data_IF_989317230225
#
_entry.id   IF_989317230225
#
_cell.length_a   1.000
_cell.length_b   1.000
_cell.length_c   1.000
_cell.angle_alpha   90.00
_cell.angle_beta   90.00
_cell.angle_gamma   90.00
#
_symmetry.space_group_name_H-M   'P 1'
#
loop_
_entity.id
_entity.type
_entity.pdbx_description
1 polymer ?
2 water ?
#
# COMPACT_ATOMS: atom_id res chain seq x y z
N UNK A 1 -1.99 24.09 -21.87
CA UNK A 1 -2.00 23.70 -20.47
C UNK A 1 -0.80 24.31 -19.74
N UNK A 2 0.01 25.08 -20.44
CA UNK A 2 1.11 25.77 -19.79
C UNK A 2 0.61 26.31 -18.44
N UNK A 3 -0.66 26.67 -18.41
CA UNK A 3 -1.28 27.28 -17.23
C UNK A 3 -1.68 26.24 -16.20
N UNK A 4 -2.40 25.21 -16.67
CA UNK A 4 -2.85 24.13 -15.80
C UNK A 4 -1.71 23.65 -14.91
N UNK A 5 -0.53 23.55 -15.50
CA UNK A 5 0.67 23.23 -14.74
C UNK A 5 0.84 24.19 -13.56
N UNK A 6 0.75 25.49 -13.82
CA UNK A 6 0.74 26.49 -12.75
C UNK A 6 -0.38 26.28 -11.71
N UNK A 7 -1.62 26.12 -12.16
CA UNK A 7 -2.78 25.87 -11.27
C UNK A 7 -2.59 24.70 -10.30
N UNK A 8 -2.24 23.54 -10.86
CA UNK A 8 -2.01 22.36 -10.04
C UNK A 8 -0.76 22.54 -9.20
N UNK A 9 0.24 23.17 -9.80
CA UNK A 9 1.54 23.34 -9.14
C UNK A 9 1.36 24.22 -7.92
N UNK A 10 0.68 25.34 -8.10
CA UNK A 10 0.43 26.26 -7.01
C UNK A 10 -0.55 25.59 -6.03
N UNK A 11 -1.28 24.58 -6.50
CA UNK A 11 -2.19 23.85 -5.62
C UNK A 11 -1.49 22.90 -4.64
N UNK A 12 -0.81 21.90 -5.21
CA UNK A 12 -0.17 20.85 -4.43
C UNK A 12 0.92 21.38 -3.52
N UNK A 13 1.67 22.36 -4.00
CA UNK A 13 2.78 22.87 -3.21
C UNK A 13 2.24 23.35 -1.87
N UNK A 14 1.11 24.05 -1.90
CA UNK A 14 0.52 24.57 -0.68
C UNK A 14 -0.06 23.45 0.18
N UNK A 15 -0.60 22.44 -0.48
CA UNK A 15 -1.14 21.27 0.22
C UNK A 15 -0.04 20.49 0.96
N UNK A 16 1.13 20.38 0.35
CA UNK A 16 2.28 19.76 1.02
C UNK A 16 2.75 20.57 2.22
N UNK A 17 2.81 21.89 2.07
CA UNK A 17 3.37 22.73 3.12
C UNK A 17 2.36 23.07 4.20
N UNK A 18 1.08 22.95 3.89
CA UNK A 18 0.04 23.32 4.85
C UNK A 18 -0.72 22.10 5.45
N UNK A 19 -0.44 20.92 4.94
CA UNK A 19 -1.10 19.73 5.43
C UNK A 19 -2.54 19.68 5.04
N UNK A 20 -2.85 19.93 3.80
CA UNK A 20 -4.23 19.87 3.31
C UNK A 20 -4.68 18.47 2.93
N UNK A 21 -3.83 17.48 3.16
CA UNK A 21 -4.19 16.10 2.86
C UNK A 21 -4.97 15.47 4.01
N UNK A 22 -6.01 14.72 3.63
CA UNK A 22 -6.91 14.11 4.59
C UNK A 22 -6.55 12.65 4.62
N UNK A 23 -6.67 12.02 5.78
CA UNK A 23 -6.34 10.62 5.93
C UNK A 23 -7.57 9.79 5.76
N UNK A 24 -7.51 8.82 4.88
CA UNK A 24 -8.62 7.91 4.59
C UNK A 24 -8.20 6.45 4.75
N UNK A 25 -9.15 5.61 5.19
CA UNK A 25 -8.81 4.22 5.50
C UNK A 25 -9.68 3.16 4.83
N UNK A 26 -9.04 2.39 3.96
CA UNK A 26 -9.66 1.23 3.34
C UNK A 26 -9.40 -0.03 4.17
N UNK A 27 -10.47 -0.66 4.69
CA UNK A 27 -10.35 -1.93 5.42
C UNK A 27 -9.80 -3.04 4.55
N UNK A 28 -8.77 -3.74 5.01
CA UNK A 28 -8.42 -5.03 4.41
C UNK A 28 -8.80 -6.16 5.36
N UNK A 29 -9.57 -7.11 4.85
CA UNK A 29 -10.22 -8.13 5.69
C UNK A 29 -9.88 -9.58 5.33
N UNK A 30 -10.33 -10.48 6.20
CA UNK A 30 -10.12 -11.92 6.02
C UNK A 30 -11.04 -12.51 4.94
N UNK A 31 -10.44 -13.25 4.02
CA UNK A 31 -11.20 -13.94 2.99
C UNK A 31 -12.24 -14.90 3.59
N UNK A 32 -11.89 -15.56 4.68
CA UNK A 32 -12.77 -16.52 5.33
C UNK A 32 -13.89 -15.85 6.06
N UNK A 33 -13.65 -14.65 6.55
CA UNK A 33 -14.67 -13.87 7.20
C UNK A 33 -14.36 -12.38 7.03
N UNK A 34 -15.17 -11.72 6.23
CA UNK A 34 -14.93 -10.35 5.89
C UNK A 34 -15.31 -9.41 7.04
N UNK A 35 -15.84 -9.97 8.12
CA UNK A 35 -16.11 -9.18 9.32
C UNK A 35 -14.86 -9.04 10.18
N UNK A 36 -13.86 -9.85 9.87
CA UNK A 36 -12.54 -9.74 10.50
C UNK A 36 -11.63 -8.84 9.66
N UNK A 37 -11.16 -7.74 10.25
CA UNK A 37 -10.20 -6.91 9.55
C UNK A 37 -8.78 -7.21 10.03
N UNK A 38 -7.85 -7.22 9.07
CA UNK A 38 -6.45 -7.54 9.35
C UNK A 38 -5.71 -6.25 9.64
N UNK A 39 -6.03 -5.24 8.85
CA UNK A 39 -5.42 -3.93 9.02
C UNK A 39 -6.15 -3.01 8.08
N UNK A 40 -5.89 -1.72 8.21
CA UNK A 40 -6.49 -0.72 7.33
C UNK A 40 -5.43 -0.15 6.43
N UNK A 41 -5.67 -0.23 5.12
CA UNK A 41 -4.79 0.49 4.19
C UNK A 41 -5.00 1.99 4.35
N UNK A 42 -3.91 2.75 4.37
CA UNK A 42 -4.04 4.21 4.43
C UNK A 42 -3.97 4.93 3.06
N UNK A 43 -5.02 5.70 2.78
CA UNK A 43 -5.13 6.50 1.56
C UNK A 43 -5.12 8.00 1.86
N UNK A 44 -4.61 8.79 0.93
CA UNK A 44 -4.58 10.24 1.10
C UNK A 44 -5.57 10.90 0.18
N UNK A 45 -6.40 11.80 0.68
CA UNK A 45 -7.29 12.50 -0.21
C UNK A 45 -7.24 14.00 -0.04
N UNK A 46 -7.83 14.71 -0.98
CA UNK A 46 -7.98 16.17 -0.86
C UNK A 46 -9.45 16.55 -0.82
N UNK A 47 -9.76 17.63 -0.11
CA UNK A 47 -11.15 18.09 -0.05
C UNK A 47 -11.35 19.34 -0.91
N UNK A 48 -12.37 19.30 -1.76
CA UNK A 48 -12.74 20.47 -2.53
C UNK A 48 -13.53 21.42 -1.63
N UNK A 49 -13.75 22.63 -2.10
CA UNK A 49 -14.48 23.63 -1.33
C UNK A 49 -15.84 23.09 -0.86
N UNK A 50 -16.44 22.22 -1.66
CA UNK A 50 -17.76 21.66 -1.36
C UNK A 50 -17.68 20.59 -0.27
N UNK A 51 -16.48 20.06 -0.05
CA UNK A 51 -16.29 18.99 0.91
C UNK A 51 -16.09 17.65 0.24
N UNK A 52 -16.33 17.58 -1.06
CA UNK A 52 -16.18 16.32 -1.81
C UNK A 52 -14.71 15.87 -1.90
N UNK A 53 -14.49 14.57 -2.13
CA UNK A 53 -13.12 14.03 -2.08
C UNK A 53 -12.42 14.10 -3.42
N UNK A 54 -11.08 14.08 -3.37
CA UNK A 54 -10.27 14.12 -4.58
C UNK A 54 -9.24 12.99 -4.53
N UNK A 55 -9.46 11.93 -5.33
CA UNK A 55 -8.61 10.74 -5.28
C UNK A 55 -7.20 10.99 -5.81
N UNK A 56 -6.23 10.20 -5.34
CA UNK A 56 -4.86 10.33 -5.82
C UNK A 56 -4.76 10.10 -7.32
N UNK A 57 -5.60 9.21 -7.85
CA UNK A 57 -5.65 8.96 -9.28
C UNK A 57 -5.74 10.25 -10.07
N UNK A 58 -6.18 11.32 -9.41
CA UNK A 58 -6.36 12.60 -10.10
C UNK A 58 -5.25 13.61 -9.76
N UNK A 59 -4.49 13.34 -8.70
CA UNK A 59 -3.40 14.25 -8.31
C UNK A 59 -1.99 13.64 -8.24
N UNK A 60 -1.91 12.34 -8.13
CA UNK A 60 -0.61 11.75 -8.11
C UNK A 60 0.13 12.15 -9.34
N UNK A 61 -0.46 11.93 -10.49
CA UNK A 61 0.19 12.31 -11.75
C UNK A 61 0.85 13.68 -11.67
N UNK A 62 0.15 14.65 -11.09
CA UNK A 62 0.72 15.99 -11.01
C UNK A 62 1.93 15.99 -10.09
N UNK A 63 1.85 15.20 -9.03
CA UNK A 63 2.95 15.10 -8.08
C UNK A 63 4.20 14.52 -8.73
N UNK A 64 3.99 13.51 -9.58
CA UNK A 64 5.05 12.93 -10.39
C UNK A 64 5.68 13.99 -11.31
N UNK A 65 4.87 14.75 -12.06
CA UNK A 65 5.43 15.70 -13.02
C UNK A 65 6.31 16.72 -12.33
N UNK A 66 5.95 17.04 -11.09
CA UNK A 66 6.65 18.06 -10.32
C UNK A 66 7.77 17.46 -9.48
N UNK A 67 7.83 16.13 -9.43
CA UNK A 67 8.76 15.42 -8.56
C UNK A 67 8.63 15.76 -7.09
N UNK A 68 7.41 15.68 -6.56
CA UNK A 68 7.18 15.96 -5.14
C UNK A 68 6.66 14.73 -4.43
N UNK A 69 6.80 13.58 -5.07
CA UNK A 69 6.17 12.39 -4.55
C UNK A 69 6.77 12.00 -3.20
N UNK A 70 8.09 11.99 -3.12
CA UNK A 70 8.77 11.90 -1.82
C UNK A 70 8.15 12.89 -0.85
N UNK A 71 7.99 14.13 -1.27
CA UNK A 71 7.55 15.16 -0.38
C UNK A 71 6.25 14.78 0.30
N UNK A 72 5.42 14.05 -0.42
CA UNK A 72 4.15 13.65 0.15
C UNK A 72 4.37 12.51 1.10
N UNK A 73 4.89 11.41 0.58
CA UNK A 73 5.17 10.27 1.40
C UNK A 73 5.43 10.66 2.83
N UNK A 74 6.31 11.62 3.04
CA UNK A 74 6.71 11.94 4.39
C UNK A 74 5.68 12.68 5.16
N UNK A 75 4.79 13.33 4.46
CA UNK A 75 3.79 14.10 5.15
C UNK A 75 2.82 13.11 5.72
N UNK A 76 2.54 12.10 4.92
CA UNK A 76 1.64 11.03 5.29
C UNK A 76 2.22 10.23 6.42
N UNK A 77 3.49 9.89 6.29
CA UNK A 77 4.16 9.14 7.31
C UNK A 77 3.98 9.79 8.65
N UNK A 78 4.47 11.01 8.80
CA UNK A 78 4.38 11.69 10.10
C UNK A 78 2.92 11.82 10.52
N UNK A 79 2.08 12.24 9.58
CA UNK A 79 0.69 12.50 9.92
C UNK A 79 0.03 11.25 10.47
N UNK A 80 0.35 10.11 9.85
CA UNK A 80 -0.19 8.81 10.24
C UNK A 80 0.31 8.36 11.62
N UNK A 81 1.62 8.20 11.77
CA UNK A 81 2.23 7.94 13.09
C UNK A 81 1.60 8.80 14.18
N UNK A 82 1.28 10.04 13.87
CA UNK A 82 0.60 10.89 14.81
C UNK A 82 -0.80 10.34 15.09
N UNK A 83 -1.53 9.99 14.03
CA UNK A 83 -2.86 9.41 14.14
C UNK A 83 -2.88 8.14 15.00
N UNK A 84 -1.83 7.34 14.86
CA UNK A 84 -1.79 6.02 15.46
C UNK A 84 -1.73 5.97 16.98
N UNK A 85 -1.38 7.07 17.63
CA UNK A 85 -1.33 7.03 19.08
C UNK A 85 -2.73 6.90 19.69
N UNK A 86 -3.73 7.37 18.96
CA UNK A 86 -5.12 7.39 19.46
C UNK A 86 -5.76 6.01 19.47
N UNK A 87 -5.04 5.00 19.02
CA UNK A 87 -5.64 3.69 18.86
C UNK A 87 -4.63 2.54 18.86
N UNK A 88 -5.12 1.32 18.61
CA UNK A 88 -4.27 0.15 18.64
C UNK A 88 -4.59 -0.80 17.52
N UNK A 89 -4.97 -0.25 16.37
CA UNK A 89 -5.24 -1.02 15.15
C UNK A 89 -4.00 -1.08 14.24
N UNK A 90 -4.01 -1.95 13.24
CA UNK A 90 -2.83 -2.12 12.41
C UNK A 90 -3.00 -1.36 11.11
N UNK A 91 -1.94 -0.66 10.71
CA UNK A 91 -2.03 0.17 9.52
C UNK A 91 -1.04 -0.23 8.43
N UNK A 92 -1.41 0.08 7.20
CA UNK A 92 -0.54 -0.14 6.05
C UNK A 92 -0.36 1.18 5.29
N UNK A 93 0.89 1.57 5.11
CA UNK A 93 1.19 2.81 4.42
C UNK A 93 1.94 2.65 3.12
N UNK A 94 1.54 3.44 2.14
CA UNK A 94 2.18 3.46 0.85
C UNK A 94 3.59 4.08 0.82
N UNK A 95 4.49 3.44 0.08
CA UNK A 95 5.84 3.95 -0.14
C UNK A 95 6.20 3.97 -1.61
N UNK A 96 6.82 5.07 -2.05
CA UNK A 96 6.99 5.34 -3.49
C UNK A 96 8.41 5.17 -3.97
N UNK A 97 8.57 4.58 -5.16
CA UNK A 97 9.89 4.42 -5.79
C UNK A 97 10.66 5.73 -5.71
N UNK A 98 9.94 6.83 -5.91
CA UNK A 98 10.52 8.16 -5.79
C UNK A 98 11.24 8.34 -4.46
N UNK A 99 10.60 7.94 -3.37
CA UNK A 99 11.23 8.05 -2.06
C UNK A 99 12.40 7.08 -1.87
N UNK A 100 12.32 5.92 -2.51
CA UNK A 100 13.36 4.91 -2.37
C UNK A 100 14.64 5.25 -3.15
N UNK A 101 14.47 5.77 -4.37
CA UNK A 101 15.61 6.14 -5.22
C UNK A 101 16.40 7.32 -4.66
N UNK A 102 15.78 8.05 -3.74
CA UNK A 102 16.40 9.23 -3.15
C UNK A 102 16.95 8.92 -1.76
N UNK A 103 18.27 8.81 -1.64
CA UNK A 103 18.93 8.54 -0.36
C UNK A 103 18.50 9.52 0.72
N UNK A 104 18.46 10.81 0.41
CA UNK A 104 18.06 11.81 1.41
C UNK A 104 16.65 11.53 1.95
N UNK A 105 15.73 11.18 1.06
CA UNK A 105 14.36 10.85 1.48
C UNK A 105 14.36 9.67 2.47
N UNK A 106 14.82 8.53 2.03
CA UNK A 106 14.88 7.46 2.99
C UNK A 106 15.38 8.04 4.28
N UNK A 107 16.66 8.35 4.33
CA UNK A 107 17.22 8.69 5.63
C UNK A 107 16.23 9.49 6.47
N UNK A 108 15.44 10.31 5.81
CA UNK A 108 14.41 11.09 6.50
C UNK A 108 13.46 10.12 7.12
N UNK A 109 12.94 9.21 6.30
CA UNK A 109 12.02 8.19 6.78
C UNK A 109 12.56 7.46 8.01
N UNK A 110 13.78 6.93 7.92
CA UNK A 110 14.37 6.23 9.07
C UNK A 110 14.48 7.15 10.30
N UNK A 111 14.84 8.42 10.08
CA UNK A 111 14.90 9.36 11.19
C UNK A 111 13.51 9.48 11.84
N UNK A 112 12.47 9.49 11.01
CA UNK A 112 11.11 9.57 11.53
C UNK A 112 10.74 8.30 12.30
N UNK A 113 10.80 7.15 11.60
CA UNK A 113 10.62 5.86 12.24
C UNK A 113 11.33 5.75 13.61
N UNK A 114 12.61 6.11 13.67
CA UNK A 114 13.32 6.08 14.95
C UNK A 114 12.57 6.78 16.07
N UNK A 115 11.90 7.89 15.76
CA UNK A 115 11.19 8.64 16.80
C UNK A 115 9.94 7.91 17.26
N UNK A 116 9.45 6.98 16.44
CA UNK A 116 8.25 6.24 16.78
C UNK A 116 8.47 4.72 16.74
N UNK A 117 9.34 4.23 17.60
CA UNK A 117 9.69 2.82 17.63
C UNK A 117 8.54 1.95 18.15
N UNK A 118 7.78 2.50 19.11
CA UNK A 118 6.64 1.85 19.75
C UNK A 118 5.52 1.41 18.78
N UNK A 119 5.55 1.95 17.57
CA UNK A 119 4.50 1.69 16.59
C UNK A 119 4.98 0.78 15.48
N UNK A 120 6.12 0.12 15.69
CA UNK A 120 6.64 -0.79 14.69
C UNK A 120 5.65 -1.88 14.33
N UNK A 121 5.21 -2.63 15.35
CA UNK A 121 4.26 -3.73 15.16
C UNK A 121 3.05 -3.34 14.31
N UNK A 122 2.59 -2.10 14.45
CA UNK A 122 1.32 -1.72 13.87
C UNK A 122 1.41 -1.04 12.51
N UNK A 123 2.62 -0.81 12.03
CA UNK A 123 2.74 -0.14 10.75
C UNK A 123 3.48 -0.98 9.75
N UNK A 124 2.77 -1.34 8.69
CA UNK A 124 3.40 -2.00 7.57
C UNK A 124 3.48 -1.07 6.38
N UNK A 125 4.68 -0.81 5.91
CA UNK A 125 4.87 0.00 4.70
C UNK A 125 4.79 -0.91 3.49
N UNK A 126 4.02 -0.49 2.49
CA UNK A 126 3.86 -1.27 1.27
C UNK A 126 4.57 -0.57 0.13
N UNK A 127 5.35 -1.31 -0.64
CA UNK A 127 5.88 -0.80 -1.90
C UNK A 127 5.32 -1.62 -3.07
N UNK A 128 5.22 -0.99 -4.23
CA UNK A 128 4.66 -1.66 -5.40
C UNK A 128 5.72 -2.51 -6.08
N UNK A 129 5.27 -3.55 -6.77
CA UNK A 129 6.16 -4.37 -7.56
C UNK A 129 6.57 -3.53 -8.76
N UNK A 130 5.57 -3.12 -9.53
CA UNK A 130 5.78 -2.36 -10.76
C UNK A 130 6.98 -1.44 -10.62
N UNK A 131 6.97 -0.63 -9.56
CA UNK A 131 8.07 0.29 -9.32
C UNK A 131 8.88 -0.14 -8.12
N UNK A 132 9.93 -0.93 -8.39
CA UNK A 132 10.65 -1.66 -7.34
C UNK A 132 12.17 -1.52 -7.47
N UNK A 133 12.88 -1.43 -6.33
CA UNK A 133 14.34 -1.28 -6.25
C UNK A 133 15.08 -2.51 -6.72
N UNK A 134 16.36 -2.37 -7.02
CA UNK A 134 17.22 -3.48 -7.37
C UNK A 134 17.33 -4.45 -6.19
N UNK A 135 17.92 -5.62 -6.40
CA UNK A 135 17.99 -6.63 -5.35
C UNK A 135 18.73 -6.15 -4.11
N UNK A 136 19.94 -5.63 -4.31
CA UNK A 136 20.81 -5.20 -3.21
C UNK A 136 20.15 -4.21 -2.23
N UNK A 137 19.67 -3.08 -2.75
CA UNK A 137 19.09 -2.05 -1.89
C UNK A 137 17.83 -2.53 -1.18
N UNK A 138 17.16 -3.50 -1.78
CA UNK A 138 15.93 -4.05 -1.23
C UNK A 138 16.17 -4.84 0.06
N UNK A 139 17.18 -5.70 0.03
CA UNK A 139 17.55 -6.46 1.20
C UNK A 139 18.06 -5.50 2.30
N UNK A 140 18.80 -4.47 1.89
CA UNK A 140 19.29 -3.47 2.83
C UNK A 140 18.11 -2.78 3.48
N UNK A 141 17.22 -2.29 2.64
CA UNK A 141 15.99 -1.67 3.09
C UNK A 141 15.24 -2.45 4.17
N UNK A 142 15.04 -3.75 3.97
CA UNK A 142 14.31 -4.55 4.96
C UNK A 142 15.08 -4.66 6.25
N UNK A 143 16.40 -4.80 6.13
CA UNK A 143 17.29 -4.83 7.30
C UNK A 143 17.09 -3.58 8.13
N UNK A 144 17.20 -2.43 7.49
CA UNK A 144 17.04 -1.15 8.14
C UNK A 144 15.68 -1.10 8.85
N UNK A 145 14.66 -1.64 8.19
CA UNK A 145 13.31 -1.67 8.76
C UNK A 145 13.15 -2.72 9.88
N UNK A 146 13.82 -3.86 9.75
CA UNK A 146 13.80 -4.89 10.79
C UNK A 146 14.40 -4.37 12.08
N UNK A 147 15.53 -3.66 11.98
CA UNK A 147 16.18 -3.08 13.14
C UNK A 147 15.26 -2.14 13.88
N UNK A 148 14.40 -1.42 13.14
CA UNK A 148 13.50 -0.45 13.75
C UNK A 148 12.16 -1.06 14.13
N UNK A 149 11.95 -2.33 13.77
CA UNK A 149 10.73 -3.02 14.11
C UNK A 149 9.51 -2.71 13.23
N UNK A 150 9.71 -2.53 11.93
CA UNK A 150 8.60 -2.26 11.01
C UNK A 150 8.50 -3.28 9.90
N UNK A 151 7.29 -3.47 9.41
CA UNK A 151 7.03 -4.53 8.45
C UNK A 151 6.93 -3.96 7.05
N UNK A 152 7.31 -4.75 6.06
CA UNK A 152 7.26 -4.34 4.66
C UNK A 152 6.41 -5.32 3.85
N UNK A 153 5.64 -4.82 2.90
CA UNK A 153 4.81 -5.66 2.05
C UNK A 153 5.02 -5.28 0.60
N UNK A 154 4.62 -6.15 -0.31
CA UNK A 154 4.56 -5.77 -1.72
C UNK A 154 3.13 -5.69 -2.17
N UNK A 155 2.86 -4.81 -3.11
CA UNK A 155 1.52 -4.72 -3.68
C UNK A 155 1.57 -4.68 -5.21
N UNK A 156 0.40 -4.77 -5.85
CA UNK A 156 0.35 -4.78 -7.30
C UNK A 156 1.12 -5.98 -7.78
N UNK A 157 1.25 -7.00 -6.92
CA UNK A 157 2.13 -8.14 -7.21
C UNK A 157 1.55 -9.14 -8.23
N UNK A 158 2.45 -9.80 -8.96
CA UNK A 158 2.05 -10.79 -9.94
C UNK A 158 2.83 -10.79 -11.24
N UNK A 159 3.21 -9.60 -11.71
CA UNK A 159 3.91 -9.47 -12.96
C UNK A 159 5.38 -9.86 -12.87
N UNK A 160 6.01 -9.54 -11.76
CA UNK A 160 7.38 -9.94 -11.50
C UNK A 160 7.40 -11.20 -10.62
N UNK A 161 6.53 -12.15 -10.96
CA UNK A 161 6.50 -13.43 -10.27
C UNK A 161 7.86 -14.10 -10.34
N UNK A 162 8.53 -13.98 -11.49
CA UNK A 162 9.85 -14.56 -11.68
C UNK A 162 10.81 -14.32 -10.51
N UNK A 163 10.59 -13.24 -9.77
CA UNK A 163 11.47 -12.86 -8.67
C UNK A 163 11.05 -13.51 -7.36
N UNK A 164 10.03 -14.36 -7.42
CA UNK A 164 9.46 -14.95 -6.23
C UNK A 164 10.50 -15.48 -5.26
N UNK A 165 11.58 -16.04 -5.80
CA UNK A 165 12.61 -16.65 -4.96
C UNK A 165 13.34 -15.67 -4.05
N UNK A 166 13.59 -14.46 -4.49
CA UNK A 166 14.40 -13.59 -3.69
C UNK A 166 13.65 -13.03 -2.53
N UNK A 167 12.36 -13.30 -2.50
CA UNK A 167 11.51 -12.70 -1.50
C UNK A 167 11.69 -13.35 -0.16
N UNK A 168 12.26 -14.54 -0.13
CA UNK A 168 12.38 -15.26 1.12
C UNK A 168 13.40 -14.56 1.98
N UNK A 169 14.53 -14.22 1.42
CA UNK A 169 15.50 -13.57 2.24
C UNK A 169 14.79 -12.56 3.13
N UNK A 170 13.80 -11.88 2.59
CA UNK A 170 13.26 -10.67 3.16
C UNK A 170 12.48 -10.74 4.46
N UNK A 171 11.35 -11.40 4.45
CA UNK A 171 10.51 -11.33 5.62
C UNK A 171 9.49 -10.24 5.47
N UNK A 172 8.95 -10.13 4.27
CA UNK A 172 7.75 -9.38 4.01
C UNK A 172 6.65 -9.79 4.92
N UNK A 173 5.79 -8.85 5.27
CA UNK A 173 4.67 -9.14 6.11
C UNK A 173 3.61 -9.84 5.32
N UNK A 174 3.42 -9.41 4.09
CA UNK A 174 2.47 -10.06 3.23
C UNK A 174 2.71 -9.69 1.80
N UNK A 175 1.89 -10.24 0.94
CA UNK A 175 2.00 -10.05 -0.49
C UNK A 175 0.62 -9.71 -1.01
N UNK A 176 0.51 -8.53 -1.61
CA UNK A 176 -0.78 -8.07 -2.08
C UNK A 176 -0.84 -8.24 -3.59
N UNK A 177 -1.71 -9.14 -4.02
CA UNK A 177 -1.78 -9.54 -5.43
C UNK A 177 -2.61 -8.59 -6.32
N UNK A 178 -2.03 -8.15 -7.43
CA UNK A 178 -2.72 -7.22 -8.30
C UNK A 178 -4.09 -7.74 -8.69
N UNK A 179 -5.11 -6.93 -8.40
CA UNK A 179 -6.48 -7.33 -8.64
C UNK A 179 -6.78 -7.65 -10.08
N UNK A 180 -5.81 -7.43 -10.97
CA UNK A 180 -6.00 -7.78 -12.37
C UNK A 180 -5.99 -9.32 -12.53
N UNK A 181 -5.21 -9.99 -11.68
CA UNK A 181 -5.10 -11.44 -11.71
C UNK A 181 -6.28 -12.14 -11.04
N UNK A 182 -7.29 -11.36 -10.69
CA UNK A 182 -8.40 -11.81 -9.87
C UNK A 182 -9.73 -11.35 -10.48
N UNK A 183 -9.67 -10.53 -11.51
CA UNK A 183 -10.85 -9.81 -11.96
C UNK A 183 -12.10 -10.60 -12.03
N UNK A 184 -12.26 -11.40 -13.06
CA UNK A 184 -13.51 -12.15 -13.12
C UNK A 184 -13.25 -13.62 -12.95
N UNK A 185 -12.42 -13.93 -11.95
CA UNK A 185 -11.93 -15.27 -11.75
C UNK A 185 -13.07 -16.26 -11.59
N UNK A 186 -14.18 -15.78 -11.03
CA UNK A 186 -15.39 -16.59 -10.91
C UNK A 186 -15.83 -17.19 -12.25
N UNK A 187 -15.67 -16.45 -13.35
CA UNK A 187 -16.09 -16.94 -14.66
C UNK A 187 -14.93 -17.16 -15.64
N UNK A 188 -13.70 -16.94 -15.17
CA UNK A 188 -12.52 -17.20 -16.00
C UNK A 188 -11.52 -18.10 -15.28
N UNK A 189 -11.81 -19.38 -15.23
CA UNK A 189 -10.98 -20.37 -14.56
C UNK A 189 -9.49 -20.36 -14.98
N UNK A 190 -9.19 -19.88 -16.18
CA UNK A 190 -7.80 -19.85 -16.62
C UNK A 190 -6.96 -18.98 -15.69
N UNK A 191 -7.64 -18.16 -14.92
CA UNK A 191 -6.95 -17.28 -14.00
C UNK A 191 -6.53 -18.00 -12.73
N UNK A 192 -7.25 -19.05 -12.34
CA UNK A 192 -6.95 -19.71 -11.07
C UNK A 192 -5.62 -20.45 -11.09
N UNK A 193 -5.31 -21.12 -12.20
CA UNK A 193 -4.03 -21.79 -12.27
C UNK A 193 -2.89 -20.85 -11.87
N UNK A 194 -2.93 -19.60 -12.29
CA UNK A 194 -1.86 -18.68 -11.90
C UNK A 194 -1.81 -18.47 -10.39
N UNK A 195 -2.96 -18.18 -9.79
CA UNK A 195 -3.06 -17.97 -8.36
C UNK A 195 -2.48 -19.15 -7.55
N UNK A 196 -2.92 -20.36 -7.90
CA UNK A 196 -2.40 -21.58 -7.28
C UNK A 196 -0.88 -21.57 -7.20
N UNK A 197 -0.24 -21.30 -8.33
CA UNK A 197 1.21 -21.29 -8.40
C UNK A 197 1.77 -20.35 -7.35
N UNK A 198 1.18 -19.15 -7.29
CA UNK A 198 1.48 -18.17 -6.26
C UNK A 198 1.35 -18.72 -4.84
N UNK A 199 0.14 -19.12 -4.45
CA UNK A 199 -0.05 -19.76 -3.13
C UNK A 199 0.99 -20.83 -2.83
N UNK A 200 1.24 -21.73 -3.78
CA UNK A 200 2.15 -22.84 -3.48
C UNK A 200 3.56 -22.29 -3.25
N UNK A 201 3.89 -21.18 -3.89
CA UNK A 201 5.19 -20.55 -3.65
C UNK A 201 5.18 -19.69 -2.39
N UNK A 202 4.19 -18.81 -2.29
CA UNK A 202 4.01 -17.99 -1.08
C UNK A 202 3.92 -18.86 0.19
N UNK A 203 2.93 -19.75 0.24
CA UNK A 203 2.83 -20.68 1.35
C UNK A 203 4.19 -21.29 1.65
N UNK A 204 4.88 -21.66 0.58
CA UNK A 204 6.20 -22.29 0.69
C UNK A 204 7.14 -21.49 1.58
N UNK A 205 7.12 -20.17 1.42
CA UNK A 205 7.97 -19.28 2.21
C UNK A 205 7.18 -18.50 3.28
N UNK A 206 6.04 -19.03 3.70
CA UNK A 206 5.24 -18.43 4.77
C UNK A 206 4.92 -16.96 4.54
N UNK A 207 4.65 -16.65 3.29
CA UNK A 207 4.18 -15.35 2.93
C UNK A 207 2.69 -15.43 2.69
N UNK A 208 1.95 -14.72 3.48
CA UNK A 208 0.50 -14.56 3.32
C UNK A 208 0.13 -13.79 2.05
N UNK A 209 -1.05 -14.03 1.51
CA UNK A 209 -1.46 -13.42 0.26
C UNK A 209 -2.73 -12.62 0.44
N UNK A 210 -2.76 -11.40 -0.08
CA UNK A 210 -3.96 -10.59 0.00
C UNK A 210 -4.43 -10.23 -1.42
N UNK A 211 -5.72 -10.33 -1.64
CA UNK A 211 -6.27 -10.09 -2.96
C UNK A 211 -6.71 -8.64 -3.07
N UNK A 212 -6.10 -7.91 -4.00
CA UNK A 212 -6.37 -6.50 -4.18
C UNK A 212 -7.60 -6.23 -5.08
N UNK A 213 -8.35 -5.20 -4.79
CA UNK A 213 -9.42 -4.82 -5.69
C UNK A 213 -10.42 -5.90 -5.96
N UNK A 214 -11.01 -6.45 -4.94
CA UNK A 214 -12.10 -7.38 -5.14
C UNK A 214 -13.41 -6.60 -5.23
N UNK A 215 -14.09 -6.73 -6.36
CA UNK A 215 -15.24 -5.88 -6.64
C UNK A 215 -16.59 -6.61 -6.65
N UNK A 216 -16.58 -7.94 -6.56
CA UNK A 216 -17.83 -8.70 -6.62
C UNK A 216 -17.84 -9.95 -5.72
N UNK A 217 -19.04 -10.33 -5.27
CA UNK A 217 -19.21 -11.45 -4.36
C UNK A 217 -18.75 -12.76 -5.03
N UNK A 218 -18.85 -12.82 -6.34
CA UNK A 218 -18.35 -13.94 -7.11
C UNK A 218 -16.85 -14.16 -6.91
N UNK A 219 -16.07 -13.14 -7.19
CA UNK A 219 -14.63 -13.19 -6.95
C UNK A 219 -14.30 -13.55 -5.50
N UNK A 220 -15.05 -12.99 -4.60
CA UNK A 220 -14.84 -13.28 -3.18
C UNK A 220 -14.96 -14.78 -2.86
N UNK A 221 -16.00 -15.43 -3.39
CA UNK A 221 -16.22 -16.84 -3.10
C UNK A 221 -15.05 -17.71 -3.55
N UNK A 222 -14.52 -17.47 -4.75
CA UNK A 222 -13.46 -18.35 -5.24
C UNK A 222 -12.16 -18.09 -4.50
N UNK A 223 -11.90 -16.83 -4.15
CA UNK A 223 -10.74 -16.51 -3.34
C UNK A 223 -10.85 -17.21 -2.00
N UNK A 224 -12.04 -17.15 -1.40
CA UNK A 224 -12.35 -17.81 -0.14
C UNK A 224 -12.09 -19.31 -0.25
N UNK A 225 -12.65 -19.92 -1.30
CA UNK A 225 -12.51 -21.35 -1.56
C UNK A 225 -11.07 -21.79 -1.84
N UNK A 226 -10.30 -20.95 -2.52
CA UNK A 226 -8.89 -21.24 -2.77
C UNK A 226 -8.03 -21.00 -1.53
N UNK A 227 -8.57 -20.28 -0.56
CA UNK A 227 -7.93 -20.14 0.75
C UNK A 227 -6.83 -19.10 0.90
N UNK A 228 -6.96 -17.97 0.21
CA UNK A 228 -6.05 -16.84 0.38
C UNK A 228 -6.35 -16.13 1.70
N UNK A 229 -5.33 -15.54 2.31
CA UNK A 229 -5.48 -14.95 3.64
C UNK A 229 -6.41 -13.74 3.66
N UNK A 230 -6.25 -12.85 2.70
CA UNK A 230 -6.78 -11.52 2.84
C UNK A 230 -7.48 -10.99 1.61
N UNK A 231 -8.32 -9.99 1.83
CA UNK A 231 -9.10 -9.45 0.73
C UNK A 231 -9.39 -7.96 0.99
N UNK A 232 -9.32 -7.16 -0.07
CA UNK A 232 -9.73 -5.75 0.00
C UNK A 232 -10.21 -5.35 -1.37
N UNK A 233 -11.00 -4.30 -1.43
CA UNK A 233 -11.56 -3.88 -2.70
C UNK A 233 -12.83 -3.08 -2.53
N UNK A 234 -13.40 -2.66 -3.65
CA UNK A 234 -14.59 -1.81 -3.62
C UNK A 234 -15.76 -2.52 -2.93
N UNK A 235 -15.73 -3.84 -2.97
CA UNK A 235 -16.78 -4.67 -2.41
C UNK A 235 -17.03 -4.48 -0.92
N UNK A 236 -16.16 -3.73 -0.26
CA UNK A 236 -16.27 -3.43 1.15
C UNK A 236 -16.34 -1.94 1.40
N UNK A 237 -17.32 -1.31 0.75
CA UNK A 237 -17.54 0.12 0.91
C UNK A 237 -16.38 0.99 0.45
N UNK A 238 -16.60 2.29 0.51
CA UNK A 238 -15.55 3.23 0.14
C UNK A 238 -14.64 3.48 1.34
N UNK A 239 -13.44 3.96 1.10
CA UNK A 239 -12.53 4.30 2.16
C UNK A 239 -13.16 5.42 2.92
N UNK A 240 -12.59 5.86 4.02
CA UNK A 240 -13.23 6.88 4.79
C UNK A 240 -12.41 7.35 5.96
N UNK A 241 -12.61 8.59 6.34
CA UNK A 241 -11.93 9.14 7.49
C UNK A 241 -12.00 8.12 8.57
N UNK A 242 -11.27 8.32 9.64
CA UNK A 242 -11.21 7.35 10.71
C UNK A 242 -12.46 7.39 11.55
N UNK A 243 -13.32 6.42 11.36
CA UNK A 243 -14.53 6.33 12.14
C UNK A 243 -14.42 5.21 13.14
#
# INVERSE_FOLDING_TARGET
SNADHHAWHRLLDRALSEQHFQLYFQPVVAARDTHLVLHYKVLSRLLDEQGQTIPAGRFLPWLERFGWTSRLDLLMLEQVLRQMASHEDCLALNLSAATLADPHALNRVFEILRQHSDLGPRLTLEIGEEQLPEQAMLEQLTRRLRELGFSLSLQRFGGRFSMIGNLARLGLAYLKIDGSYIRDIDQESDKRLFIEAIQRAAHSIDLPLIAERVETEGELQVIREMGLYGVQGQLFGEPAPWG
#
